data_IF_072905157941
#
_entry.id   IF_072905157941
#
_cell.length_a   1.000
_cell.length_b   1.000
_cell.length_c   1.000
_cell.angle_alpha   90.00
_cell.angle_beta   90.00
_cell.angle_gamma   90.00
#
_symmetry.space_group_name_H-M   'P 1'
#
loop_
_entity.id
_entity.type
_entity.pdbx_description
1 polymer ?
#
# COMPACT_ATOMS: atom_id res chain seq x y z
N UNK A 1 48.21 -44.14 34.60
CA UNK A 1 48.48 -43.65 32.70
C UNK A 1 46.70 -43.31 32.66
N UNK A 2 46.46 -41.97 33.21
CA UNK A 2 45.32 -41.42 32.24
C UNK A 2 45.25 -40.53 30.86
N UNK A 3 44.43 -41.77 30.01
CA UNK A 3 44.24 -41.09 28.43
C UNK A 3 42.54 -40.61 28.74
N UNK A 4 43.42 -38.66 28.52
CA UNK A 4 42.08 -37.91 28.05
C UNK A 4 42.28 -37.94 26.88
N UNK A 5 40.83 -37.90 26.25
CA UNK A 5 40.18 -38.09 25.06
C UNK A 5 39.66 -36.59 24.55
N UNK A 6 39.91 -35.90 24.02
CA UNK A 6 39.58 -34.43 23.65
C UNK A 6 38.49 -34.47 22.26
N UNK A 7 37.53 -34.49 22.55
CA UNK A 7 36.42 -34.14 21.71
C UNK A 7 36.35 -32.89 21.04
N UNK A 8 36.92 -32.33 19.88
CA UNK A 8 36.75 -31.23 19.18
C UNK A 8 35.33 -31.38 18.29
N UNK A 9 34.62 -30.51 18.88
CA UNK A 9 32.80 -30.37 18.76
C UNK A 9 33.43 -29.13 17.20
N UNK A 10 33.31 -29.70 15.63
CA UNK A 10 33.31 -28.66 15.04
C UNK A 10 31.98 -27.92 14.72
N UNK A 11 31.31 -26.86 15.16
CA UNK A 11 30.22 -25.91 15.08
C UNK A 11 30.52 -25.87 13.36
N UNK A 12 29.82 -25.86 12.64
CA UNK A 12 29.15 -25.56 11.12
C UNK A 12 28.24 -24.46 11.61
N UNK A 13 28.65 -23.03 11.64
CA UNK A 13 27.63 -21.99 11.61
C UNK A 13 27.45 -22.10 10.23
N UNK A 14 25.77 -22.17 9.65
CA UNK A 14 24.95 -22.06 8.69
C UNK A 14 25.00 -20.48 8.77
N UNK A 15 25.81 -19.50 7.84
CA UNK A 15 25.74 -18.36 8.10
C UNK A 15 25.12 -18.04 6.67
N UNK A 16 22.98 -18.42 7.43
CA UNK A 16 22.35 -17.58 6.34
C UNK A 16 22.63 -16.54 5.52
N UNK A 17 23.37 -16.36 4.22
CA UNK A 17 23.21 -15.31 3.01
C UNK A 17 21.76 -14.60 3.20
N UNK A 18 21.25 -14.07 4.01
CA UNK A 18 19.83 -12.94 4.00
C UNK A 18 20.79 -11.83 2.77
N UNK A 19 20.46 -12.18 1.43
CA UNK A 19 20.78 -11.29 0.69
C UNK A 19 19.83 -9.89 0.33
N UNK A 20 20.08 -9.20 1.12
CA UNK A 20 19.44 -7.69 0.99
C UNK A 20 19.91 -7.09 -0.28
N UNK A 21 18.54 -7.44 -0.82
CA UNK A 21 18.52 -6.71 -2.14
C UNK A 21 17.91 -5.31 -1.98
N UNK A 22 19.39 -4.73 -2.16
CA UNK A 22 18.96 -3.21 -1.89
C UNK A 22 18.87 -2.80 -3.39
N UNK A 23 17.60 -2.39 -3.50
CA UNK A 23 17.07 -1.64 -5.08
C UNK A 23 17.86 -0.22 -5.30
N UNK A 24 18.45 -0.15 -5.95
CA UNK A 24 19.23 1.69 -6.81
C UNK A 24 18.25 1.90 -7.65
N UNK A 25 17.25 2.30 -7.26
CA UNK A 25 16.65 3.34 -7.95
C UNK A 25 17.49 4.91 -8.25
N UNK A 26 17.36 5.03 -9.58
CA UNK A 26 17.39 6.53 -10.11
C UNK A 26 16.31 7.45 -10.38
N UNK A 27 15.32 7.18 -10.27
CA UNK A 27 14.32 8.25 -10.05
C UNK A 27 13.40 7.88 -9.17
N UNK A 28 12.72 9.31 -8.54
CA UNK A 28 11.33 9.21 -7.90
C UNK A 28 10.42 10.66 -7.85
N UNK A 29 9.00 10.32 -8.16
CA UNK A 29 8.30 11.38 -7.67
C UNK A 29 7.25 10.96 -6.62
N UNK A 30 6.93 12.70 -6.45
CA UNK A 30 6.23 12.65 -4.78
C UNK A 30 5.00 12.88 -5.12
N UNK A 31 4.13 12.66 -4.55
CA UNK A 31 2.57 13.70 -4.44
C UNK A 31 2.50 13.56 -3.14
N UNK A 32 2.36 15.27 -2.62
CA UNK A 32 2.34 15.46 -1.29
C UNK A 32 0.45 16.69 -0.95
N UNK A 33 0.21 16.28 -2.52
CA UNK A 33 -0.95 16.97 -2.59
C UNK A 33 -1.14 18.77 -1.96
N UNK A 34 -0.27 19.52 -1.33
CA UNK A 34 -0.02 20.61 -0.39
C UNK A 34 -0.44 21.54 -2.08
N UNK A 35 0.15 21.68 -2.96
CA UNK A 35 -0.02 22.70 -4.29
C UNK A 35 -1.51 22.63 -4.40
N UNK A 36 -2.31 21.67 -4.42
CA UNK A 36 -3.79 21.88 -4.80
C UNK A 36 -4.35 22.72 -3.95
N UNK A 37 -5.60 23.17 -4.94
CA UNK A 37 -6.85 23.77 -4.20
C UNK A 37 -7.39 22.86 -3.02
N UNK A 38 -7.79 23.54 -2.13
CA UNK A 38 -8.72 22.56 -1.03
C UNK A 38 -10.09 22.65 -1.41
N UNK A 39 -11.03 21.74 -1.10
CA UNK A 39 -12.16 21.38 -1.36
C UNK A 39 -12.29 21.48 -3.30
N UNK A 40 -11.30 20.50 -3.96
CA UNK A 40 -11.52 20.24 -5.21
C UNK A 40 -10.74 18.94 -5.32
N UNK A 41 -11.36 18.31 -6.46
CA UNK A 41 -10.63 17.51 -7.14
C UNK A 41 -9.44 17.95 -8.27
N UNK A 42 -8.45 17.42 -8.12
CA UNK A 42 -7.51 17.66 -8.99
C UNK A 42 -8.16 17.35 -10.60
N UNK A 43 -7.67 17.65 -11.69
CA UNK A 43 -7.96 17.48 -13.23
C UNK A 43 -7.09 17.07 -13.24
N UNK A 44 -5.89 16.26 -13.22
CA UNK A 44 -4.39 15.98 -12.92
C UNK A 44 -4.80 14.42 -12.77
N UNK A 45 -5.24 14.25 -11.84
CA UNK A 45 -6.10 12.83 -11.18
C UNK A 45 -6.81 12.17 -11.73
N UNK A 46 -6.74 11.08 -12.36
CA UNK A 46 -7.50 10.37 -13.45
C UNK A 46 -8.68 9.25 -12.34
N UNK A 47 -9.82 9.56 -12.00
CA UNK A 47 -10.63 9.06 -11.44
C UNK A 47 -11.08 7.94 -12.30
N UNK A 48 -10.92 6.46 -11.83
CA UNK A 48 -11.21 5.10 -12.50
C UNK A 48 -12.30 4.96 -12.16
N UNK A 49 -13.69 5.16 -13.05
CA UNK A 49 -15.00 4.85 -12.46
C UNK A 49 -15.11 3.14 -12.02
N UNK A 50 -15.69 2.63 -10.69
CA UNK A 50 -16.31 1.60 -10.45
C UNK A 50 -17.99 1.84 -10.67
N UNK A 51 -18.71 1.14 -10.50
CA UNK A 51 -20.17 1.45 -10.15
C UNK A 51 -20.58 2.57 -9.75
N UNK A 52 -19.86 2.83 -8.52
CA UNK A 52 -19.85 4.31 -7.25
C UNK A 52 -18.52 5.05 -7.29
N UNK A 53 -18.43 5.45 -7.82
CA UNK A 53 -16.76 6.58 -7.94
C UNK A 53 -17.19 7.52 -6.73
N UNK A 54 -16.06 6.67 -5.37
CA UNK A 54 -15.90 7.99 -5.05
C UNK A 54 -15.57 9.38 -4.67
N UNK A 55 -15.85 9.99 -3.92
CA UNK A 55 -15.64 11.42 -3.50
C UNK A 55 -14.45 11.81 -3.57
N UNK A 56 -13.64 11.77 -4.27
CA UNK A 56 -12.01 12.04 -4.05
C UNK A 56 -12.33 13.59 -3.59
N UNK A 57 -11.61 14.03 -3.18
CA UNK A 57 -11.05 15.33 -3.14
C UNK A 57 -9.87 16.16 -2.22
N UNK A 58 -9.89 17.49 -2.25
CA UNK A 58 -8.61 17.74 -1.68
C UNK A 58 -8.81 18.17 -0.11
N UNK A 59 -8.32 18.02 0.78
CA UNK A 59 -9.07 18.65 2.08
C UNK A 59 -7.79 19.47 3.24
N UNK A 60 -7.93 20.29 3.92
CA UNK A 60 -6.77 20.77 4.57
C UNK A 60 -6.90 19.75 5.87
N UNK A 61 -5.84 19.27 6.09
CA UNK A 61 -5.58 18.21 7.56
C UNK A 61 -4.60 19.14 8.44
N UNK A 62 -4.73 19.60 9.84
CA UNK A 62 -3.52 20.34 10.28
C UNK A 62 -2.84 19.32 10.65
N UNK A 63 -3.04 17.98 10.90
CA UNK A 63 -2.70 16.98 10.86
C UNK A 63 -1.79 15.85 10.12
N UNK A 64 -1.67 16.39 8.75
CA UNK A 64 -1.38 16.14 7.60
C UNK A 64 0.32 15.78 8.09
N UNK A 65 1.18 14.37 7.61
CA UNK A 65 2.43 14.27 7.44
C UNK A 65 3.02 15.91 6.83
N UNK A 66 2.79 15.79 5.68
CA UNK A 66 3.01 16.90 4.48
C UNK A 66 1.46 18.36 5.09
N UNK A 67 2.06 19.34 4.76
CA UNK A 67 0.87 20.55 5.23
C UNK A 67 0.96 21.06 4.24
N UNK A 68 -0.17 21.81 3.77
CA UNK A 68 -1.21 21.62 4.50
C UNK A 68 -2.44 20.88 4.52
N UNK A 69 -2.60 20.18 2.94
CA UNK A 69 -4.07 19.31 2.32
C UNK A 69 -2.95 17.94 2.10
N UNK A 70 -4.42 17.44 2.51
CA UNK A 70 -4.56 15.87 1.50
C UNK A 70 -5.18 15.51 0.48
N UNK A 71 -5.19 14.41 0.15
CA UNK A 71 -6.36 13.61 -0.76
C UNK A 71 -6.98 12.87 0.32
N UNK A 72 -8.26 13.19 -0.03
CA UNK A 72 -9.02 12.69 0.91
C UNK A 72 -10.22 11.88 -0.20
N UNK A 73 -10.97 10.83 0.52
CA UNK A 73 -12.50 10.05 -0.64
C UNK A 73 -13.62 10.13 1.17
N UNK A 74 -14.51 10.96 0.52
CA UNK A 74 -15.41 11.45 1.55
C UNK A 74 -16.61 9.91 1.46
N UNK A 75 -17.14 9.58 3.08
CA UNK A 75 -18.34 9.24 2.60
C UNK A 75 -19.55 9.49 2.22
N UNK A 76 -20.08 8.33 1.22
CA UNK A 76 -21.15 8.40 0.02
C UNK A 76 -22.20 7.66 1.34
N UNK A 77 -23.51 8.00 1.17
CA UNK A 77 -24.60 7.37 2.12
C UNK A 77 -25.16 6.03 1.15
N UNK A 78 -24.36 5.26 0.63
CA UNK A 78 -24.80 4.02 -0.76
C UNK A 78 -23.71 2.90 0.11
N UNK A 79 -24.23 1.79 0.05
CA UNK A 79 -23.62 0.27 0.44
C UNK A 79 -22.79 0.00 -0.70
N UNK A 80 -21.60 1.06 -0.70
CA UNK A 80 -20.52 0.69 -2.24
C UNK A 80 -19.50 -0.14 -1.60
N UNK A 81 -19.38 -0.29 -2.63
CA UNK A 81 -18.15 -0.67 -3.07
C UNK A 81 -16.44 -0.44 -3.06
N UNK A 82 -15.38 -0.73 -3.32
CA UNK A 82 -14.32 0.39 -3.57
C UNK A 82 -14.51 0.91 -4.27
N UNK A 83 -13.63 1.93 -3.91
CA UNK A 83 -12.96 3.58 -5.04
C UNK A 83 -11.62 3.17 -5.34
N UNK A 84 -11.31 3.81 -6.46
CA UNK A 84 -9.98 3.58 -6.70
C UNK A 84 -9.68 4.82 -7.19
N UNK A 85 -8.18 5.20 -6.97
CA UNK A 85 -8.16 6.62 -7.66
C UNK A 85 -6.34 6.06 -8.62
N UNK A 86 -6.34 6.37 -9.77
CA UNK A 86 -4.83 5.89 -10.31
C UNK A 86 -4.17 7.18 -10.24
N UNK A 87 -2.77 6.89 -10.79
CA UNK A 87 -1.99 7.95 -10.21
C UNK A 87 -1.53 7.88 -11.77
N UNK A 88 -2.00 9.09 -12.44
CA UNK A 88 -2.07 9.26 -14.08
C UNK A 88 -0.75 9.40 -14.60
N UNK A 89 0.32 9.96 -13.71
CA UNK A 89 1.65 10.52 -14.57
C UNK A 89 2.55 9.27 -13.54
N UNK A 90 1.84 8.39 -12.74
CA UNK A 90 3.04 7.35 -12.80
C UNK A 90 3.18 6.12 -14.46
N UNK A 91 4.39 6.20 -13.91
CA UNK A 91 4.97 4.85 -15.24
C UNK A 91 4.34 3.34 -14.98
N UNK A 92 4.70 2.81 -16.26
CA UNK A 92 4.26 1.45 -15.89
C UNK A 92 5.82 0.86 -15.58
N UNK A 93 5.71 -0.26 -14.42
CA UNK A 93 6.41 -0.28 -13.86
C UNK A 93 7.10 -1.84 -13.07
N UNK A 94 7.52 -2.47 -13.67
CA UNK A 94 8.08 -4.26 -13.05
C UNK A 94 8.69 -3.84 -11.76
N UNK A 95 9.68 -3.21 -11.25
CA UNK A 95 10.58 -2.91 -10.50
C UNK A 95 10.10 -1.78 -10.00
N UNK A 96 9.36 -1.55 -8.60
CA UNK A 96 9.75 -0.11 -7.72
C UNK A 96 9.71 -0.37 -6.18
N UNK A 97 10.02 0.77 -5.23
CA UNK A 97 9.10 0.64 -3.84
C UNK A 97 8.00 2.20 -3.82
N UNK A 98 6.68 1.50 -3.83
CA UNK A 98 5.60 3.12 -3.63
C UNK A 98 5.62 2.81 -2.21
N UNK A 99 5.27 3.92 -1.55
CA UNK A 99 4.84 4.19 -0.13
C UNK A 99 3.98 5.26 -0.47
N UNK A 100 2.53 5.36 0.79
CA UNK A 100 1.67 6.26 1.09
C UNK A 100 1.38 6.48 2.33
N UNK A 101 1.04 7.53 3.25
CA UNK A 101 0.50 8.14 4.34
C UNK A 101 -1.07 8.08 3.65
N UNK A 102 -1.24 6.86 5.03
CA UNK A 102 -2.82 6.96 5.44
C UNK A 102 -3.12 6.96 7.03
N UNK A 103 -4.83 7.90 7.03
CA UNK A 103 -5.06 7.66 7.96
C UNK A 103 -6.80 7.54 7.92
N UNK A 104 -7.08 6.89 8.33
CA UNK A 104 -8.86 6.46 8.35
C UNK A 104 -9.44 7.02 9.35
N UNK A 105 -10.17 7.76 9.33
CA UNK A 105 -11.31 8.88 9.90
C UNK A 105 -12.09 7.75 11.27
N UNK A 106 -12.10 8.35 12.91
CA UNK A 106 -13.01 7.32 13.76
C UNK A 106 -14.39 7.10 12.84
N UNK A 107 -14.58 6.18 12.75
CA UNK A 107 -16.29 5.75 12.41
C UNK A 107 -16.88 4.71 12.92
N UNK A 108 -18.09 4.04 12.21
CA UNK A 108 -18.62 2.82 12.86
C UNK A 108 -18.89 1.91 11.78
N UNK A 109 -18.05 1.38 10.98
CA UNK A 109 -18.09 0.79 9.84
C UNK A 109 -16.85 0.26 9.46
N UNK A 110 -16.65 -0.73 8.65
CA UNK A 110 -15.08 -1.42 8.04
C UNK A 110 -14.79 -0.79 7.19
N UNK A 111 -13.58 0.36 7.73
CA UNK A 111 -13.05 1.00 6.60
C UNK A 111 -11.34 0.19 6.51
N UNK A 112 -11.37 0.36 4.76
CA UNK A 112 -10.15 -0.23 4.31
C UNK A 112 -9.75 1.34 3.72
N UNK A 113 -8.09 1.20 3.80
CA UNK A 113 -7.31 1.92 2.79
C UNK A 113 -5.99 1.12 2.31
N UNK A 114 -5.75 1.43 1.11
CA UNK A 114 -5.07 0.58 0.39
C UNK A 114 -4.25 0.89 -0.63
N UNK A 115 -2.94 0.45 -0.55
CA UNK A 115 -1.74 1.00 -1.99
C UNK A 115 -1.93 0.19 -3.21
N UNK A 116 -2.73 0.10 -3.97
CA UNK A 116 -2.40 -0.16 -5.77
C UNK A 116 -1.52 0.17 -6.38
N UNK A 117 -1.09 -1.77 -6.84
CA UNK A 117 0.13 -1.87 -7.41
C UNK A 117 0.60 -3.00 -8.46
N UNK A 118 0.77 -2.34 -9.65
CA UNK A 118 1.01 -3.22 -10.88
C UNK A 118 -0.85 -3.06 -11.52
N UNK A 119 -1.15 -1.42 -11.36
CA UNK A 119 -2.56 -1.60 -12.14
C UNK A 119 -2.31 -1.81 -13.81
N UNK A 120 -3.24 -2.36 -14.48
CA UNK A 120 -3.39 -2.51 -15.66
C UNK A 120 -4.38 -2.24 -16.09
N UNK A 121 -5.56 -2.73 -15.64
CA UNK A 121 -7.22 -2.18 -15.25
C UNK A 121 -7.96 -2.26 -14.41
N UNK A 122 -9.15 -1.59 -14.48
CA UNK A 122 -10.02 -1.75 -12.93
C UNK A 122 -10.16 -3.55 -12.40
N UNK A 123 -10.07 -4.38 -13.53
CA UNK A 123 -10.29 -5.56 -13.06
C UNK A 123 -9.30 -6.67 -13.02
N UNK A 124 -7.97 -6.05 -13.21
CA UNK A 124 -6.07 -6.32 -13.24
C UNK A 124 -5.70 -5.57 -12.05
N UNK A 125 -5.20 -5.85 -11.06
CA UNK A 125 -4.42 -4.95 -9.96
C UNK A 125 -3.79 -5.89 -8.80
N UNK A 126 -2.72 -5.47 -8.31
CA UNK A 126 -2.64 -5.77 -6.58
C UNK A 126 -2.97 -4.45 -5.92
N UNK A 127 -3.21 -5.20 -5.09
CA UNK A 127 -3.93 -4.03 -3.60
C UNK A 127 -3.14 -4.37 -2.27
N UNK A 128 -2.36 -3.63 -1.67
CA UNK A 128 -2.04 -3.70 0.17
C UNK A 128 -2.89 -2.98 0.54
N UNK A 129 -3.92 -3.97 1.47
CA UNK A 129 -4.93 -3.29 1.88
C UNK A 129 -4.93 -3.29 3.55
N UNK A 130 -4.86 -2.29 4.39
CA UNK A 130 -4.90 -1.93 5.57
C UNK A 130 -6.25 -2.15 5.78
N UNK A 131 -6.37 -3.07 7.03
CA UNK A 131 -7.68 -3.12 7.67
C UNK A 131 -7.96 -3.13 9.34
N UNK A 132 -8.13 -1.84 9.71
CA UNK A 132 -8.13 -1.56 11.26
C UNK A 132 -9.26 -3.15 11.86
N UNK A 133 -10.74 -2.92 10.92
CA UNK A 133 -11.64 -3.84 12.02
C UNK A 133 -11.30 -4.96 12.10
N UNK A 134 -10.37 -5.45 11.38
CA UNK A 134 -10.16 -6.89 11.09
C UNK A 134 -8.40 -7.16 11.89
N UNK A 135 -8.12 -5.95 12.00
CA UNK A 135 -6.59 -6.44 12.51
C UNK A 135 -5.64 -6.77 11.92
N UNK A 136 -5.84 -6.37 10.59
CA UNK A 136 -5.05 -7.63 9.37
C UNK A 136 -4.67 -6.55 8.12
N UNK A 137 -3.53 -6.42 7.61
CA UNK A 137 -2.63 -6.42 6.60
C UNK A 137 -2.65 -7.59 5.59
N UNK A 138 -3.16 -6.99 4.24
CA UNK A 138 -3.84 -8.46 3.00
C UNK A 138 -3.28 -7.70 2.03
N UNK A 139 -2.35 -8.38 1.01
CA UNK A 139 -2.39 -8.52 -0.20
C UNK A 139 -3.16 -9.15 -1.00
N UNK A 140 -3.95 -8.34 -1.70
CA UNK A 140 -4.56 -8.97 -2.41
C UNK A 140 -4.72 -8.64 -4.38
N UNK A 141 -5.38 -9.87 -5.11
CA UNK A 141 -5.45 -9.69 -6.60
C UNK A 141 -6.58 -9.28 -6.88
N UNK A 142 -6.88 -8.33 -7.82
CA UNK A 142 -8.38 -8.26 -8.43
C UNK A 142 -8.07 -8.94 -9.99
N UNK A 143 -9.08 -9.93 -9.82
CA UNK A 143 -10.08 -10.29 -11.22
C UNK A 143 -11.01 -10.99 -11.48
N UNK A 144 -11.27 -9.93 -12.91
CA UNK A 144 -12.32 -9.36 -13.53
C UNK A 144 -14.04 -9.44 -12.31
N UNK A 145 -14.43 -9.95 -11.78
CA UNK A 145 -14.81 -10.00 -10.79
C UNK A 145 -15.28 -9.84 -9.37
N UNK A 146 -13.73 -10.50 -8.45
CA UNK A 146 -13.33 -10.71 -7.59
C UNK A 146 -11.83 -9.76 -6.71
N UNK A 147 -12.21 -9.40 -5.74
CA UNK A 147 -10.83 -9.36 -5.04
C UNK A 147 -10.33 -10.76 -3.94
N UNK A 148 -9.35 -11.52 -4.41
CA UNK A 148 -8.84 -12.44 -3.80
C UNK A 148 -7.46 -11.95 -2.72
N UNK A 149 -7.49 -12.37 -1.24
CA UNK A 149 -6.19 -12.00 -0.69
C UNK A 149 -5.93 -13.27 -0.21
N UNK A 150 -4.97 -13.40 -1.12
CA UNK A 150 -4.13 -14.65 -0.42
C UNK A 150 -3.01 -14.91 0.53
N UNK A 151 -2.49 -13.44 0.84
CA UNK A 151 -1.37 -13.22 2.00
C UNK A 151 -1.75 -12.30 3.06
N UNK A 152 -2.25 -12.78 4.11
CA UNK A 152 -2.36 -12.08 5.11
C UNK A 152 -2.04 -12.01 6.46
N UNK A 153 -1.75 -11.31 7.35
CA UNK A 153 -1.24 -11.18 8.66
C UNK A 153 -1.92 -9.95 9.51
N UNK A 154 -1.86 -10.62 10.85
CA UNK A 154 -2.62 -10.21 11.79
C UNK A 154 -1.83 -8.83 12.43
N UNK A 155 -1.94 -7.47 12.55
CA UNK A 155 -1.77 -6.46 12.91
C UNK A 155 -2.08 -5.70 13.57
N UNK A 156 -2.48 -4.81 14.76
CA UNK A 156 -2.96 -3.63 15.06
C UNK A 156 -2.64 -2.55 13.97
N UNK A 157 -3.94 -2.16 13.80
CA UNK A 157 -3.99 -0.41 12.86
C UNK A 157 -4.97 0.59 13.56
N UNK A 158 -4.31 1.47 14.46
CA UNK A 158 -5.02 2.54 14.70
C UNK A 158 -6.22 2.90 13.95
N UNK A 159 -6.91 3.69 13.93
CA UNK A 159 -8.18 4.35 13.35
C UNK A 159 -7.60 5.90 13.81
N UNK A 160 -7.74 7.44 13.18
CA UNK A 160 -7.30 8.57 13.50
C UNK A 160 -6.18 9.19 13.76
N UNK A 161 -4.95 8.00 13.04
CA UNK A 161 -3.76 8.09 13.51
C UNK A 161 -2.99 7.71 12.04
N UNK A 162 -2.06 8.64 11.36
CA UNK A 162 -1.28 8.36 10.66
C UNK A 162 -0.23 7.46 10.55
N UNK A 163 -0.22 6.32 9.60
CA UNK A 163 0.25 5.36 9.25
C UNK A 163 1.06 5.21 7.52
N UNK A 164 1.99 4.41 7.52
CA UNK A 164 2.55 4.12 6.24
C UNK A 164 2.02 2.66 5.61
N UNK A 165 1.90 2.69 4.25
CA UNK A 165 1.77 1.66 3.66
C UNK A 165 2.78 1.51 2.34
N UNK A 166 3.66 0.62 2.49
CA UNK A 166 4.31 0.50 1.75
C UNK A 166 4.69 -0.93 0.64
N UNK A 167 4.97 -0.85 -0.52
CA UNK A 167 5.38 -1.92 -1.28
C UNK A 167 6.10 -1.81 -2.08
N UNK A 168 7.02 -3.48 -1.83
CA UNK A 168 8.65 -3.62 -2.79
C UNK A 168 7.77 -4.27 -3.75
N UNK A 169 8.14 -3.92 -4.66
CA UNK A 169 8.01 -4.83 -6.45
C UNK A 169 9.21 -5.02 -6.59
N UNK A 170 8.99 -6.47 -7.19
CA UNK A 170 10.30 -6.89 -7.91
C UNK A 170 9.56 -8.40 -8.87
N UNK A 171 10.73 -8.24 -9.81
CA UNK A 171 10.51 -9.46 -10.32
C UNK A 171 10.20 -11.05 -9.50
N UNK A 172 10.67 -10.87 -8.76
CA UNK A 172 10.51 -12.29 -7.54
C UNK A 172 8.95 -12.45 -6.84
N UNK A 173 8.25 -10.79 -6.85
CA UNK A 173 7.10 -10.51 -6.38
C UNK A 173 6.94 -9.14 -5.67
N UNK A 174 6.19 -9.27 -4.54
CA UNK A 174 5.50 -8.33 -4.05
C UNK A 174 6.04 -8.50 -2.37
N UNK A 175 6.41 -6.88 -1.91
CA UNK A 175 6.67 -7.40 0.25
C UNK A 175 5.88 -5.91 0.28
N UNK A 176 5.01 -6.22 1.31
CA UNK A 176 4.09 -5.55 1.81
C UNK A 176 4.73 -5.24 3.32
N UNK A 177 4.38 -3.79 3.70
CA UNK A 177 4.73 -3.41 5.16
C UNK A 177 3.77 -2.36 5.42
N UNK A 178 3.57 -2.31 6.43
CA UNK A 178 3.06 -1.24 7.86
C UNK A 178 4.34 -0.77 8.02
N UNK A 179 3.65 0.52 8.67
CA UNK A 179 4.80 1.65 9.74
C UNK A 179 6.21 0.36 9.41
N UNK A 180 6.74 0.74 7.92
CA UNK A 180 8.19 0.31 7.88
C UNK A 180 8.65 -1.17 8.38
N UNK A 181 7.73 -1.72 8.60
CA UNK A 181 7.89 -3.51 9.02
C UNK A 181 7.24 -4.08 8.20
N UNK A 182 8.05 -4.88 7.45
CA UNK A 182 8.08 -6.19 6.49
C UNK A 182 7.02 -7.36 6.95
N UNK A 183 5.44 -7.35 6.63
CA UNK A 183 4.70 -8.38 7.30
C UNK A 183 4.12 -9.06 6.14
N UNK A 184 4.25 -8.87 4.86
CA UNK A 184 3.81 -9.54 3.55
C UNK A 184 4.95 -10.11 3.03
N UNK A 185 5.10 -11.29 2.36
CA UNK A 185 6.35 -11.37 1.38
C UNK A 185 5.36 -12.68 0.34
N UNK A 186 5.08 -12.16 -0.62
CA UNK A 186 4.45 -12.34 -1.87
C UNK A 186 5.11 -13.15 -3.00
N UNK A 187 5.62 -14.14 -3.29
CA UNK A 187 5.96 -14.55 -4.22
C UNK A 187 5.02 -14.96 -5.74
N UNK A 188 5.14 -13.62 -6.58
CA UNK A 188 4.32 -13.71 -7.28
C UNK A 188 4.57 -12.88 -8.76
N UNK A 189 3.46 -14.13 -9.92
CA UNK A 189 4.05 -14.11 -11.41
C UNK A 189 2.95 -13.67 -12.17
N UNK A 190 1.75 -13.00 -11.54
CA UNK A 190 1.02 -12.59 -12.10
C UNK A 190 0.92 -10.92 -12.55
N UNK A 191 -0.09 -10.44 -13.29
CA UNK A 191 0.56 -8.67 -13.34
C UNK A 191 2.08 -8.51 -13.55
N UNK A 192 3.10 -8.72 -14.14
CA UNK A 192 4.70 -8.56 -14.21
C UNK A 192 4.62 -7.12 -14.49
N UNK A 193 4.02 -5.97 -14.46
CA UNK A 193 4.23 -4.66 -14.68
C UNK A 193 2.89 -3.87 -14.93
N UNK A 194 2.54 -2.33 -14.46
CA UNK A 194 1.61 -1.77 -14.26
C UNK A 194 1.86 -0.28 -13.17
N UNK A 195 0.80 0.59 -13.52
CA UNK A 195 0.65 1.60 -12.93
C UNK A 195 0.57 1.34 -10.91
N UNK A 196 0.72 2.81 -10.44
CA UNK A 196 0.42 2.81 -8.94
C UNK A 196 -0.80 3.34 -8.96
N UNK A 197 -1.55 3.13 -7.33
CA UNK A 197 -2.75 4.11 -6.93
C UNK A 197 -3.28 3.43 -5.89
N UNK A 198 -4.16 4.30 -5.46
CA UNK A 198 -5.12 4.28 -4.14
C UNK A 198 -6.65 3.52 -4.15
N UNK A 199 -6.72 3.04 -2.84
CA UNK A 199 -7.56 2.25 -3.02
C UNK A 199 -8.43 2.34 -1.63
N UNK A 200 -9.92 2.08 -1.54
CA UNK A 200 -10.37 2.85 -0.12
C UNK A 200 -11.59 1.74 -0.52
N UNK A 201 -12.43 0.89 0.72
CA UNK A 201 -13.49 0.71 1.06
C UNK A 201 -14.17 0.62 2.29
N UNK A 202 -15.30 0.85 2.01
CA UNK A 202 -15.96 1.41 3.17
C UNK A 202 -16.82 2.72 3.16
N UNK A 203 -17.29 3.34 4.42
CA UNK A 203 -18.63 4.06 4.24
C UNK A 203 -17.68 5.58 5.02
N UNK A 204 -16.71 5.49 5.39
CA UNK A 204 -15.80 6.47 6.41
C UNK A 204 -14.50 7.39 5.32
N UNK A 205 -14.39 8.13 6.54
CA UNK A 205 -12.97 9.28 5.54
C UNK A 205 -12.11 8.49 5.03
N UNK A 206 -11.37 8.79 4.79
CA UNK A 206 -10.00 8.18 4.09
C UNK A 206 -8.62 9.28 3.68
N UNK A 207 -7.94 9.30 4.74
CA UNK A 207 -6.93 10.48 4.06
C UNK A 207 -5.78 9.75 3.46
N UNK A 208 -5.14 10.58 2.29
CA UNK A 208 -4.05 9.99 2.35
C UNK A 208 -2.50 11.26 1.62
N UNK A 209 -1.60 10.69 2.29
CA UNK A 209 -0.59 12.35 1.70
C UNK A 209 0.45 11.46 1.16
N UNK A 210 1.30 12.21 1.00
CA UNK A 210 3.23 11.38 0.93
C UNK A 210 3.37 10.77 0.00
N UNK A 211 2.41 10.47 -1.06
CA UNK A 211 2.48 9.37 -1.86
C UNK A 211 3.77 9.32 -2.66
N UNK A 212 4.66 8.20 -2.64
CA UNK A 212 6.11 8.32 -2.72
C UNK A 212 6.43 7.00 -4.02
N UNK A 213 6.86 7.20 -5.12
CA UNK A 213 7.26 5.90 -5.98
C UNK A 213 9.24 6.49 -6.11
N UNK A 214 9.70 5.57 -6.17
CA UNK A 214 10.93 4.67 -6.18
C UNK A 214 11.13 3.89 -7.61
N UNK A 215 12.05 4.47 -8.65
CA UNK A 215 12.08 3.41 -9.98
C UNK A 215 13.42 3.30 -10.30
#
# INVERSE_FOLDING_TARGET
>A
MAIYVVITVIGISVAGFNAIHSFNFTHSKDWNFDSYQNDTMPQDLATMQTDQPGTWMILADNSAPSQPNVLAVLPENNNSTYHIQIMPDSPVLSEAEVSVKFKIAPGQEAEQAGLIVRFIDKNHYFVLIADPMNNRLSLCKSDIQFIVCNYETTVQISVGQWHTLKANISAQGIGGFLDDTELIKANNQYYQNGQIGLWTNGNTEVYFDDLKLNY
#
